data_IF_752108517998
#
_entry.id   IF_752108517998
#
_cell.length_a   1.000
_cell.length_b   1.000
_cell.length_c   1.000
_cell.angle_alpha   90.00
_cell.angle_beta   90.00
_cell.angle_gamma   90.00
#
_symmetry.space_group_name_H-M   'P 1'
#
loop_
_entity.id
_entity.type
_entity.pdbx_description
1 polymer ?
#
# COMPACT_ATOMS: atom_id res chain seq x y z
N UNK A 1 8.24 -7.09 -0.99
CA UNK A 1 7.62 -7.31 -1.72
C UNK A 1 6.85 -5.61 -2.56
N UNK A 2 6.63 -5.33 -3.69
CA UNK A 2 5.97 -4.05 -3.84
C UNK A 2 4.17 -4.50 -4.58
N UNK A 3 3.87 -4.47 -3.39
CA UNK A 3 2.01 -4.90 -4.10
C UNK A 3 1.55 -4.44 -5.28
N UNK A 4 1.50 -3.22 -5.68
CA UNK A 4 0.75 -2.70 -6.69
C UNK A 4 1.59 -0.96 -6.83
N UNK A 5 2.34 -1.33 -8.32
CA UNK A 5 2.60 0.67 -8.77
C UNK A 5 1.47 1.38 -8.72
N UNK A 6 1.66 2.54 -7.83
CA UNK A 6 0.52 3.53 -8.63
C UNK A 6 -0.56 3.23 -8.66
N UNK A 7 -1.65 3.13 -7.56
CA UNK A 7 -2.75 2.67 -7.33
C UNK A 7 -3.43 3.70 -7.95
N UNK A 8 -4.43 4.20 -9.32
CA UNK A 8 -5.35 5.00 -9.64
C UNK A 8 -6.59 4.87 -10.29
N UNK A 9 -6.99 5.72 -10.93
CA UNK A 9 -8.58 5.79 -11.55
C UNK A 9 -9.58 5.30 -10.89
N UNK A 10 -10.46 4.12 -11.32
CA UNK A 10 -11.08 3.24 -10.07
C UNK A 10 -10.51 2.50 -9.10
N UNK A 11 -9.36 2.63 -9.21
CA UNK A 11 -8.89 2.10 -7.86
C UNK A 11 -8.33 3.25 -7.24
N UNK A 12 -9.55 3.49 -6.32
CA UNK A 12 -9.81 4.79 -4.91
C UNK A 12 -9.49 3.85 -3.75
N UNK A 13 -9.42 5.19 -2.85
CA UNK A 13 -8.76 4.88 -1.29
C UNK A 13 -9.38 4.06 -0.85
N UNK A 14 -10.61 3.52 -1.24
CA UNK A 14 -11.25 2.42 -0.33
C UNK A 14 -11.12 1.24 -1.31
N UNK A 15 -11.69 1.16 -2.51
CA UNK A 15 -11.15 0.10 -3.21
C UNK A 15 -9.44 -0.89 -2.80
N UNK A 16 -8.57 0.06 -2.85
CA UNK A 16 -7.04 0.18 -2.59
C UNK A 16 -6.93 -0.37 -0.71
N UNK A 17 -7.32 -0.12 0.16
CA UNK A 17 -7.31 -0.23 1.78
C UNK A 17 -8.04 -1.57 2.04
N UNK A 18 -9.34 -2.14 1.31
CA UNK A 18 -9.82 -3.21 1.37
C UNK A 18 -9.00 -4.53 0.83
N UNK A 19 -8.30 -4.08 -0.27
CA UNK A 19 -7.22 -5.22 -0.75
C UNK A 19 -6.27 -5.05 -0.48
N UNK A 20 -6.08 -4.41 0.82
CA UNK A 20 -4.20 -4.40 1.27
C UNK A 20 -4.43 -5.36 2.28
N UNK A 21 -5.15 -5.73 2.98
CA UNK A 21 -5.92 -6.62 3.98
C UNK A 21 -5.79 -7.72 3.57
N UNK A 22 -6.43 -8.38 2.39
CA UNK A 22 -6.21 -9.32 1.67
C UNK A 22 -4.87 -9.77 0.87
N UNK A 23 -4.33 -8.82 0.19
CA UNK A 23 -2.99 -8.83 -0.12
C UNK A 23 -1.82 -9.12 0.49
N UNK A 24 -1.87 -8.78 1.80
CA UNK A 24 -0.64 -9.16 2.89
C UNK A 24 -1.45 -10.33 3.44
N UNK A 25 -2.34 -10.27 3.91
CA UNK A 25 -2.90 -11.87 4.38
C UNK A 25 -1.99 -13.09 3.61
N UNK A 26 -2.28 -13.01 1.79
CA UNK A 26 -1.66 -13.64 0.83
C UNK A 26 -0.51 -14.13 1.22
N UNK A 27 0.13 -12.83 1.15
CA UNK A 27 1.89 -12.64 1.39
C UNK A 27 2.28 -13.34 2.60
N UNK A 28 1.68 -12.94 3.89
CA UNK A 28 2.76 -13.07 5.02
C UNK A 28 2.42 -14.83 5.37
N UNK A 29 1.28 -15.75 4.89
CA UNK A 29 1.39 -17.18 4.80
C UNK A 29 2.73 -17.39 4.16
N UNK A 30 3.20 -17.25 3.48
CA UNK A 30 4.49 -17.91 3.22
C UNK A 30 5.96 -17.00 3.42
N UNK A 31 5.36 -15.85 3.54
CA UNK A 31 6.43 -14.78 3.66
C UNK A 31 6.27 -13.95 5.39
N UNK A 32 6.40 -14.43 6.08
CA UNK A 32 5.24 -13.77 7.73
C UNK A 32 6.22 -12.58 7.67
N UNK A 33 7.93 -12.40 7.78
CA UNK A 33 8.71 -11.30 8.40
C UNK A 33 9.50 -10.82 7.09
N UNK A 34 8.99 -10.77 5.90
CA UNK A 34 9.51 -10.00 4.72
C UNK A 34 9.11 -8.80 4.25
N UNK A 35 9.72 -7.61 4.74
CA UNK A 35 9.27 -6.17 4.33
C UNK A 35 8.55 -6.36 3.06
N UNK A 36 7.24 -5.19 3.00
CA UNK A 36 6.31 -5.18 1.85
C UNK A 36 5.74 -3.56 1.91
N UNK A 37 6.10 -2.71 0.90
CA UNK A 37 6.21 -1.88 0.10
C UNK A 37 4.74 -1.52 -0.36
N UNK A 38 4.33 -0.71 0.00
CA UNK A 38 3.11 0.09 -0.04
C UNK A 38 2.97 1.90 -0.42
N UNK A 39 2.08 1.64 -1.21
CA UNK A 39 2.17 3.10 -1.71
C UNK A 39 0.99 3.39 -1.56
N UNK A 40 0.28 5.29 -1.62
CA UNK A 40 -1.19 5.44 -1.37
C UNK A 40 -1.67 5.57 -3.08
N UNK A 41 -3.26 5.55 -2.72
CA UNK A 41 -3.20 6.11 -4.62
C UNK A 41 -3.14 7.47 -5.17
N UNK A 42 -3.57 7.48 -6.15
CA UNK A 42 -3.36 8.84 -7.21
C UNK A 42 -1.92 8.65 -7.44
N UNK A 43 -1.58 8.06 -8.35
CA UNK A 43 -0.06 7.49 -8.58
C UNK A 43 1.05 7.53 -7.60
N UNK A 44 0.59 6.96 -6.82
CA UNK A 44 1.44 6.97 -5.12
C UNK A 44 2.13 8.37 -4.68
N UNK A 45 0.58 9.45 -4.95
CA UNK A 45 0.97 10.61 -4.46
C UNK A 45 0.91 10.73 -3.02
N UNK A 46 1.85 11.42 -2.68
CA UNK A 46 2.64 11.95 -1.48
C UNK A 46 1.35 12.58 -0.40
N UNK A 47 0.14 13.21 -1.37
CA UNK A 47 -0.78 14.37 -0.77
C UNK A 47 -2.06 13.07 -0.45
N UNK A 48 -1.45 11.75 -0.46
CA UNK A 48 -2.91 10.64 -0.45
C UNK A 48 -2.58 9.71 0.91
N UNK A 49 -1.38 9.75 1.55
CA UNK A 49 -0.52 8.96 2.68
C UNK A 49 -1.60 9.51 3.79
N UNK A 50 -2.26 9.83 4.17
CA UNK A 50 -2.82 9.96 5.05
C UNK A 50 -4.22 9.19 4.86
N UNK A 51 -4.79 8.76 3.65
CA UNK A 51 -5.49 8.15 3.06
C UNK A 51 -5.49 6.26 3.66
N UNK A 52 -4.07 6.21 3.64
CA UNK A 52 -3.74 4.92 3.40
C UNK A 52 -4.04 3.66 5.28
N UNK A 53 -4.70 3.37 5.08
CA UNK A 53 -5.30 2.26 6.06
C UNK A 53 -4.57 0.95 6.21
N UNK A 54 -3.54 1.30 7.31
CA UNK A 54 -2.33 0.01 7.30
C UNK A 54 -2.68 -0.66 8.93
N UNK A 55 -2.74 -1.97 8.44
CA UNK A 55 -2.41 -3.07 9.55
C UNK A 55 -1.44 -2.75 11.19
N UNK A 56 -2.25 -2.10 12.08
CA UNK A 56 -1.09 -1.95 13.27
C UNK A 56 -0.49 -2.80 13.82
N UNK A 57 -1.08 -3.99 13.69
CA UNK A 57 -0.21 -5.22 14.65
C UNK A 57 0.70 -5.60 12.85
N UNK A 58 1.21 -5.33 11.78
CA UNK A 58 1.92 -5.47 10.98
C UNK A 58 3.10 -4.56 10.97
N UNK A 59 4.37 -5.13 11.28
CA UNK A 59 5.53 -4.27 11.47
C UNK A 59 6.46 -4.04 10.42
N UNK A 60 6.25 -5.44 9.08
CA UNK A 60 6.91 -5.41 8.42
C UNK A 60 6.50 -4.28 6.99
N UNK A 61 6.20 -3.05 7.21
CA UNK A 61 5.52 -2.87 5.82
C UNK A 61 6.32 -1.20 5.81
N UNK A 62 6.56 -0.91 4.64
CA UNK A 62 7.62 0.11 3.96
C UNK A 62 6.64 1.27 3.71
N UNK A 63 6.04 2.47 3.94
CA UNK A 63 5.53 3.07 3.25
C UNK A 63 6.43 3.87 1.81
N UNK A 64 6.04 4.17 0.75
CA UNK A 64 6.48 4.72 -0.15
C UNK A 64 5.53 5.31 -0.86
N UNK A 65 6.02 6.82 -1.51
CA UNK A 65 5.94 7.48 -2.45
C UNK A 65 6.34 8.10 -3.99
N UNK A 66 6.04 8.37 -4.50
CA UNK A 66 6.85 8.89 -5.90
C UNK A 66 6.82 10.72 -5.71
N UNK A 67 7.83 10.64 -5.92
CA UNK A 67 8.11 12.79 -5.64
C UNK A 67 8.35 13.26 -7.02
N UNK A 68 7.35 13.66 -8.05
CA UNK A 68 7.23 14.40 -9.59
C UNK A 68 6.41 15.30 -8.97
N UNK A 69 6.05 16.28 -8.38
CA UNK A 69 6.12 17.81 -7.64
C UNK A 69 6.68 18.34 -8.50
N UNK A 70 6.13 19.77 -9.25
CA UNK A 70 7.85 20.67 -9.60
C UNK A 70 8.39 21.31 -8.42
#
# INVERSE_FOLDING_TARGET
FELLNEPNGQVDDKIWNSWLVDLLAIVRETNPERNVIIGPTHWNSRNDLALLQLPENDRHIIVTFHYYNP
#
